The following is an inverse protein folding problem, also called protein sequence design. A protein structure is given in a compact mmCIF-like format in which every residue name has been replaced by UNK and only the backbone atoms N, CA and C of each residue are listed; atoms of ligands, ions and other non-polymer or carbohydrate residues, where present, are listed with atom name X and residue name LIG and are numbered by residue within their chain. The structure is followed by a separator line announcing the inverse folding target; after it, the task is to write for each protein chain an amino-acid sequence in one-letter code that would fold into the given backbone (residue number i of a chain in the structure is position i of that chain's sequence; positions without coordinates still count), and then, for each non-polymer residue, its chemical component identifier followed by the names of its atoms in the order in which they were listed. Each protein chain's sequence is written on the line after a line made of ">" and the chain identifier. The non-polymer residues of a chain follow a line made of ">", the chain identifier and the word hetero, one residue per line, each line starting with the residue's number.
data_IF_786143723891
#
_entry.id   IF_786143723891
#
_cell.length_a   1.000
_cell.length_b   1.000
_cell.length_c   1.000
_cell.angle_alpha   90.00
_cell.angle_beta   90.00
_cell.angle_gamma   90.00
#
_symmetry.space_group_name_H-M   'P 1'
#
loop_
_entity.id
_entity.type
_entity.pdbx_description
1 polymer ?
#
# COMPACT_ATOMS: atom_id res chain seq x y z
N UNK A 1 5.42 -10.95 4.35
CA UNK A 1 6.27 -9.53 3.98
C UNK A 1 6.41 -10.39 2.26
N UNK A 2 7.55 -11.50 2.37
CA UNK A 2 7.63 -11.14 0.67
C UNK A 2 6.72 -11.01 -0.33
N UNK A 3 5.27 -11.47 -0.06
CA UNK A 3 4.19 -11.28 -0.71
C UNK A 3 3.77 -9.72 -0.72
N UNK A 4 4.13 -8.43 0.19
CA UNK A 4 4.42 -7.04 -0.15
C UNK A 4 5.95 -6.59 -1.31
N UNK A 5 6.62 -7.03 -0.80
CA UNK A 5 7.78 -7.29 -1.76
C UNK A 5 7.90 -7.72 -3.10
N UNK A 6 7.15 -8.58 -3.19
CA UNK A 6 6.41 -8.80 -4.35
C UNK A 6 5.99 -8.28 -5.41
N UNK A 7 4.80 -7.82 -4.83
CA UNK A 7 3.23 -6.88 -5.23
C UNK A 7 4.30 -5.25 -5.74
N UNK A 8 5.09 -4.76 -4.71
CA UNK A 8 5.87 -3.75 -4.80
C UNK A 8 7.12 -3.85 -6.27
N UNK A 9 7.52 -5.11 -6.40
CA UNK A 9 8.20 -5.42 -7.48
C UNK A 9 7.54 -5.60 -9.24
N UNK A 10 6.49 -5.76 -9.20
CA UNK A 10 5.23 -6.05 -10.09
C UNK A 10 4.89 -4.55 -10.61
N UNK A 11 4.77 -3.61 -9.81
CA UNK A 11 4.17 -2.09 -9.57
C UNK A 11 5.67 -1.46 -9.75
N UNK A 12 6.56 -0.78 -9.87
CA UNK A 12 7.45 -0.10 -9.77
C UNK A 12 7.38 1.45 -9.84
N UNK A 13 6.62 1.26 -10.71
CA UNK A 13 6.31 3.00 -11.53
C UNK A 13 5.04 3.40 -10.66
N UNK A 14 4.40 2.61 -9.60
CA UNK A 14 3.51 3.10 -8.91
C UNK A 14 3.90 2.94 -7.01
N UNK A 15 4.80 2.13 -7.27
CA UNK A 15 4.93 1.62 -5.88
C UNK A 15 6.60 1.47 -5.72
N UNK A 16 7.14 1.82 -4.45
CA UNK A 16 8.63 1.74 -3.98
C UNK A 16 8.43 0.80 -2.28
N UNK A 17 9.23 -0.12 -2.47
CA UNK A 17 8.99 -0.62 -1.21
C UNK A 17 10.44 -0.84 -0.61
N UNK A 18 9.68 0.00 0.74
CA UNK A 18 10.86 -0.16 1.88
C UNK A 18 10.55 -1.28 2.73
N UNK A 19 11.65 -2.00 2.86
CA UNK A 19 11.85 -3.13 3.59
C UNK A 19 11.89 -2.55 5.16
N UNK A 20 11.14 -3.28 6.35
CA UNK A 20 11.25 -2.81 7.75
C UNK A 20 12.43 -3.08 8.29
N UNK A 21 13.09 -3.18 8.87
CA UNK A 21 13.96 -3.43 9.69
C UNK A 21 14.05 -4.64 10.62
N UNK A 22 13.03 -4.57 11.46
CA UNK A 22 11.92 -5.30 12.07
C UNK A 22 10.56 -4.98 12.26
N UNK A 23 10.08 -6.05 13.26
CA UNK A 23 8.69 -5.56 13.26
C UNK A 23 7.50 -6.01 12.12
N UNK A 24 6.37 -5.85 12.63
CA UNK A 24 5.13 -6.33 11.76
C UNK A 24 4.52 -5.13 11.02
N UNK A 25 5.07 -4.07 10.75
CA UNK A 25 4.71 -2.89 10.35
C UNK A 25 5.91 -2.39 8.73
N UNK A 26 5.46 -2.07 7.88
CA UNK A 26 5.71 -1.61 6.59
C UNK A 26 5.54 -0.24 6.25
N UNK A 27 6.56 0.53 5.73
CA UNK A 27 5.80 2.44 5.46
C UNK A 27 6.33 2.35 4.02
N UNK A 28 5.86 1.61 2.48
CA UNK A 28 6.15 1.75 1.38
C UNK A 28 5.45 3.34 0.90
N UNK A 29 5.98 3.46 0.23
CA UNK A 29 5.92 4.83 -0.85
C UNK A 29 4.59 4.29 -2.43
N UNK A 30 3.74 5.49 -2.41
CA UNK A 30 2.75 5.49 -3.49
C UNK A 30 3.49 6.58 -4.53
N UNK A 31 3.70 6.47 -5.72
CA UNK A 31 3.40 6.98 -7.12
C UNK A 31 2.70 7.85 -7.77
N UNK A 32 1.60 6.55 -7.87
CA UNK A 32 0.29 6.67 -8.64
C UNK A 32 0.07 8.72 -8.83
N UNK A 33 -0.80 8.32 -9.69
CA UNK A 33 -1.53 9.82 -9.97
C UNK A 33 -2.69 10.60 -9.20
N UNK A 34 -2.86 9.68 -7.87
CA UNK A 34 -3.47 10.39 -6.62
C UNK A 34 -2.54 10.87 -5.64
N UNK A 35 -3.01 11.67 -4.69
CA UNK A 35 -2.65 11.67 -3.66
C UNK A 35 -2.69 10.56 -2.56
N UNK A 36 -1.85 10.32 -1.83
CA UNK A 36 -1.26 9.17 -1.19
C UNK A 36 -3.02 9.03 -0.07
N UNK A 37 -3.64 9.79 0.48
CA UNK A 37 -4.89 9.88 1.14
C UNK A 37 -5.84 9.67 0.22
N UNK A 38 -6.25 9.97 -1.07
CA UNK A 38 -7.32 9.86 -1.78
C UNK A 38 -7.20 8.36 -2.48
N UNK A 39 -6.07 7.68 -2.31
CA UNK A 39 -5.59 6.42 -3.14
C UNK A 39 -5.86 5.36 -1.83
N UNK A 40 -5.63 5.90 -0.45
CA UNK A 40 -5.63 5.33 0.71
C UNK A 40 -7.59 4.95 0.51
N UNK A 41 -8.18 6.44 1.11
CA UNK A 41 -9.97 6.35 1.23
C UNK A 41 -10.51 5.53 -0.19
N UNK A 42 -10.03 5.74 -1.44
CA UNK A 42 -10.89 4.86 -2.33
C UNK A 42 -10.12 3.28 -2.31
N UNK A 43 -9.37 3.05 -1.61
CA UNK A 43 -8.80 1.67 -1.85
C UNK A 43 -10.16 0.79 -0.32
N UNK A 44 -10.06 1.49 0.24
CA UNK A 44 -11.10 1.56 2.04
C UNK A 44 -12.34 1.01 0.80
N UNK A 45 -12.87 2.05 0.78
CA UNK A 45 -13.88 2.46 -0.13
C UNK A 45 -14.59 1.22 -1.28
N UNK A 46 -13.57 1.08 -2.01
CA UNK A 46 -14.05 0.02 -3.01
C UNK A 46 -13.26 -1.56 -3.15
N UNK A 47 -12.70 -1.18 -2.16
CA UNK A 47 -11.79 -3.06 -2.29
C UNK A 47 -11.74 -3.47 -0.64
N UNK A 48 -12.07 -2.62 0.17
CA UNK A 48 -12.36 -3.01 1.88
C UNK A 48 -11.01 -3.03 2.26
N UNK A 49 -10.04 -2.18 1.67
CA UNK A 49 -8.38 -2.97 2.03
C UNK A 49 -8.04 -1.36 2.66
N UNK A 50 -7.97 -1.43 4.10
CA UNK A 50 -7.01 -0.21 4.84
C UNK A 50 -5.87 -0.43 5.02
N UNK A 51 -5.55 1.21 4.56
CA UNK A 51 -3.88 1.39 4.29
C UNK A 51 -4.09 2.88 5.34
N UNK A 52 -3.10 3.04 5.71
CA UNK A 52 -2.63 4.63 7.16
C UNK A 52 -1.89 5.08 5.83
N UNK A 53 -2.38 6.63 5.33
CA UNK A 53 -1.26 7.82 4.85
C UNK A 53 -0.35 8.07 5.94
N UNK A 54 0.72 8.35 5.48
CA UNK A 54 1.79 9.16 6.29
C UNK A 54 1.40 10.10 7.28
N UNK A 55 0.59 11.11 6.47
CA UNK A 55 -0.11 12.40 7.71
C UNK A 55 -0.71 11.64 8.95
N UNK A 56 -1.09 10.61 8.97
CA UNK A 56 -1.28 10.32 10.40
C UNK A 56 -0.34 9.89 11.14
N UNK A 57 0.73 10.13 11.03
CA UNK A 57 2.10 9.90 11.68
C UNK A 57 2.95 10.71 11.57
N UNK A 58 2.56 12.08 11.35
CA UNK A 58 3.09 13.38 11.06
C UNK A 58 4.35 13.62 10.00
N UNK A 59 4.31 12.36 8.68
CA UNK A 59 5.51 12.51 8.01
C UNK A 59 4.59 12.74 6.76
N UNK A 60 5.33 13.31 5.78
CA UNK A 60 4.69 13.90 4.66
C UNK A 60 4.98 13.15 3.23
N UNK A 61 4.66 13.45 2.16
CA UNK A 61 5.01 12.91 0.85
C UNK A 61 4.33 11.44 0.95
N UNK A 62 3.99 10.90 -0.33
CA UNK A 62 3.17 9.62 -0.70
C UNK A 62 3.64 8.11 0.32
N UNK A 63 4.42 8.84 1.36
CA UNK A 63 3.80 7.25 2.46
C UNK A 63 2.56 6.32 2.95
N UNK A 64 2.78 5.45 2.90
CA UNK A 64 1.72 4.69 3.61
C UNK A 64 2.01 3.40 4.84
N UNK A 65 1.46 3.43 5.10
CA UNK A 65 1.45 2.04 6.69
C UNK A 65 0.53 0.96 6.24
N UNK A 66 0.75 -0.45 6.26
CA UNK A 66 0.29 -1.44 6.62
C UNK A 66 1.10 -2.32 7.23
N UNK A 67 0.42 -3.43 7.88
CA UNK A 67 0.64 -4.24 8.89
C UNK A 67 0.79 -5.58 7.83
N UNK A 68 2.10 -6.05 8.27
CA UNK A 68 1.96 -7.52 7.35
C UNK A 68 1.96 -8.67 8.36
N UNK A 69 1.52 -8.81 9.69
CA UNK A 69 0.80 -9.66 10.16
C UNK A 69 -0.15 -9.71 10.70
N UNK A 70 -1.41 -9.51 9.85
CA UNK A 70 -2.72 -9.41 9.67
C UNK A 70 -3.66 -10.87 9.39
N UNK A 71 -4.05 -10.83 9.71
CA UNK A 71 -5.33 -12.06 9.33
C UNK A 71 -5.82 -11.29 8.00
N UNK A 72 -5.87 -12.27 6.79
CA UNK A 72 -6.21 -11.87 5.13
C UNK A 72 -4.89 -10.75 4.77
N UNK A 73 -4.00 -10.23 5.17
CA UNK A 73 -2.91 -9.72 4.82
C UNK A 73 -2.77 -10.13 3.37
N UNK A 74 -2.90 -11.40 2.44
CA UNK A 74 -2.70 -11.77 1.64
C UNK A 74 -3.54 -11.49 0.60
N UNK A 75 -5.10 -11.50 0.94
CA UNK A 75 -6.07 -10.72 0.42
C UNK A 75 -6.56 -9.91 -0.11
N UNK A 76 -5.99 -8.84 1.35
CA UNK A 76 -5.87 -7.56 0.84
C UNK A 76 -4.78 -7.17 0.03
N UNK A 77 -3.06 -7.71 -0.40
CA UNK A 77 -2.62 -7.33 -1.11
C UNK A 77 -3.26 -7.56 -2.75
N UNK A 78 -3.78 -9.15 -3.02
CA UNK A 78 -4.53 -9.33 -4.33
C UNK A 78 -5.61 -8.12 -4.57
N UNK A 79 -6.37 -7.80 -3.52
CA UNK A 79 -7.20 -6.69 -3.84
C UNK A 79 -6.40 -5.08 -4.02
N UNK A 80 -5.75 -5.13 -3.13
CA UNK A 80 -4.69 -3.83 -3.54
C UNK A 80 -4.54 -3.92 -5.16
N UNK A 81 -4.10 -4.90 -5.32
CA UNK A 81 -3.22 -5.34 -6.70
C UNK A 81 -4.66 -5.11 -8.24
N UNK A 82 -5.96 -5.92 -7.67
CA UNK A 82 -6.80 -5.67 -8.70
C UNK A 82 -7.01 -4.16 -8.69
N UNK A 83 -7.24 -3.38 -7.61
CA UNK A 83 -6.91 -2.23 -7.79
C UNK A 83 -6.16 -1.11 -8.56
N UNK A 84 -4.67 -1.34 -8.72
CA UNK A 84 -4.10 -0.81 -9.16
C UNK A 84 -3.95 -1.10 -10.99
N UNK A 85 -4.28 -2.81 -11.11
CA UNK A 85 -4.58 -3.03 -12.27
C UNK A 85 -5.81 -2.24 -13.49
N UNK A 86 -6.86 -1.64 -12.57
CA UNK A 86 -7.94 -0.57 -13.10
C UNK A 86 -7.50 0.60 -13.25
N UNK A 87 -6.38 1.22 -12.44
CA UNK A 87 -6.39 2.78 -11.84
C UNK A 87 -5.06 3.38 -13.04
N UNK A 88 -4.34 2.04 -13.84
CA UNK A 88 -3.35 2.32 -14.68
C UNK A 88 -3.65 1.82 -16.05
N UNK A 89 -4.97 1.96 -16.31
CA UNK A 89 -5.64 2.22 -17.46
C UNK A 89 -6.51 4.03 -17.14
#
# INVERSE_FOLDING_TARGET
>A
REAAAALCARHPALLSWLAPRAGSVAFPQWHGPLSVEEWCERLVSEEGVLLAPASLFGAEGGHFRFGLGRHGFEAGLARMEQWLGRAAT
#
